data_IF_062178494757
#
_entry.id   IF_062178494757
#
_cell.length_a   1.000
_cell.length_b   1.000
_cell.length_c   1.000
_cell.angle_alpha   90.00
_cell.angle_beta   90.00
_cell.angle_gamma   90.00
#
_symmetry.space_group_name_H-M   'P 1'
#
loop_
_entity.id
_entity.type
_entity.pdbx_description
1 polymer ?
#
# COMPACT_ATOMS: atom_id res chain seq x y z
N UNK A 1 -1.25 -11.03 -51.42
CA UNK A 1 -0.24 -11.37 -50.60
C UNK A 1 -0.36 -9.85 -49.86
N UNK A 2 -1.74 -9.98 -48.93
CA UNK A 2 -1.98 -8.75 -48.30
C UNK A 2 -1.85 -9.09 -46.66
N UNK A 3 -1.87 -10.82 -46.29
CA UNK A 3 -2.47 -10.85 -45.17
C UNK A 3 -0.69 -10.96 -43.91
N UNK A 4 -0.03 -10.59 -44.47
CA UNK A 4 1.97 -10.64 -43.45
C UNK A 4 2.19 -9.36 -43.20
N UNK A 5 1.70 -8.22 -43.56
CA UNK A 5 2.02 -7.15 -43.34
C UNK A 5 0.92 -6.35 -41.92
N UNK A 6 -0.52 -6.85 -41.77
CA UNK A 6 -1.12 -7.16 -40.92
C UNK A 6 -0.73 -7.50 -39.65
N UNK A 7 -0.40 -8.82 -39.60
CA UNK A 7 0.10 -9.26 -38.39
C UNK A 7 1.26 -8.82 -37.55
N UNK A 8 2.20 -8.25 -38.61
CA UNK A 8 3.14 -7.74 -37.84
C UNK A 8 2.84 -6.45 -37.03
N UNK A 9 1.94 -5.32 -37.76
CA UNK A 9 1.82 -3.97 -37.20
C UNK A 9 1.02 -4.12 -36.04
N UNK A 10 0.03 -5.50 -35.69
CA UNK A 10 -0.60 -5.76 -34.59
C UNK A 10 0.47 -5.97 -33.61
N UNK A 11 1.78 -6.36 -33.62
CA UNK A 11 2.44 -7.25 -32.89
C UNK A 11 3.57 -5.63 -32.25
N UNK A 12 3.37 -5.22 -33.38
CA UNK A 12 4.40 -3.56 -33.00
C UNK A 12 3.37 -2.96 -31.98
N UNK A 13 2.40 -2.83 -32.30
CA UNK A 13 1.38 -2.24 -31.90
C UNK A 13 0.99 -2.30 -30.20
N UNK A 14 1.17 -3.57 -29.82
CA UNK A 14 1.04 -4.13 -28.28
C UNK A 14 2.25 -3.75 -27.95
N UNK A 15 3.48 -3.29 -28.09
CA UNK A 15 4.65 -3.78 -27.40
C UNK A 15 4.43 -1.92 -26.58
N UNK A 16 4.15 -1.05 -27.46
CA UNK A 16 3.91 0.26 -26.99
C UNK A 16 2.85 0.69 -25.54
N UNK A 17 2.14 -0.26 -25.77
CA UNK A 17 1.11 -0.17 -24.72
C UNK A 17 1.05 -0.80 -23.17
N UNK A 18 2.63 -1.01 -23.54
CA UNK A 18 2.89 -2.31 -21.50
C UNK A 18 3.90 -1.05 -21.54
N UNK A 19 4.28 -0.18 -21.74
CA UNK A 19 4.91 1.00 -21.39
C UNK A 19 4.76 2.04 -20.56
N UNK A 20 4.03 1.93 -19.86
CA UNK A 20 3.10 3.27 -19.31
C UNK A 20 3.44 2.73 -17.65
N UNK A 21 4.63 2.66 -17.25
CA UNK A 21 5.18 1.84 -16.06
C UNK A 21 5.29 3.49 -15.16
N UNK A 22 4.15 3.45 -15.07
CA UNK A 22 3.80 5.40 -14.52
C UNK A 22 4.89 5.30 -13.06
N UNK A 23 5.78 5.83 -13.11
CA UNK A 23 6.48 5.96 -11.50
C UNK A 23 5.94 7.16 -10.97
N UNK A 24 4.78 6.86 -10.29
CA UNK A 24 3.68 7.73 -9.88
C UNK A 24 4.37 7.76 -8.45
N UNK A 25 4.92 9.11 -8.60
CA UNK A 25 5.66 9.50 -7.42
C UNK A 25 4.35 9.45 -5.58
N UNK A 26 5.23 8.59 -5.38
CA UNK A 26 5.21 8.79 -3.41
C UNK A 26 5.63 10.10 -3.01
N UNK A 27 5.25 11.00 -3.47
CA UNK A 27 5.93 11.77 -2.60
C UNK A 27 5.24 11.90 -1.08
N UNK A 28 6.38 11.99 -0.25
CA UNK A 28 6.83 11.54 1.29
C UNK A 28 5.54 12.69 1.62
N UNK A 29 4.46 11.68 2.28
CA UNK A 29 3.50 12.56 3.34
C UNK A 29 4.79 13.55 4.36
N UNK A 30 4.47 14.66 3.76
CA UNK A 30 5.60 15.71 4.42
C UNK A 30 5.46 15.61 6.34
N UNK A 31 6.47 15.02 6.65
CA UNK A 31 6.74 14.71 8.53
C UNK A 31 7.09 13.49 8.77
N UNK A 32 7.09 11.94 7.77
CA UNK A 32 7.26 10.81 7.93
C UNK A 32 8.48 10.85 7.20
N UNK A 33 9.33 9.56 7.86
CA UNK A 33 10.37 9.38 7.20
C UNK A 33 10.27 8.28 6.31
N UNK A 34 11.23 8.29 5.75
CA UNK A 34 11.70 7.75 4.35
C UNK A 34 11.16 6.11 4.61
N UNK A 35 11.84 5.53 5.34
CA UNK A 35 12.05 4.42 5.78
C UNK A 35 10.12 3.88 6.11
N UNK A 36 9.43 4.61 7.28
CA UNK A 36 7.95 4.60 7.19
C UNK A 36 7.11 4.52 5.87
N UNK A 37 7.52 5.85 5.18
CA UNK A 37 7.01 5.37 3.81
C UNK A 37 6.78 4.64 2.87
N UNK A 38 7.90 3.67 3.37
CA UNK A 38 8.50 2.67 2.59
C UNK A 38 7.59 0.92 3.27
N UNK A 39 7.13 1.24 4.53
CA UNK A 39 6.84 0.33 4.80
C UNK A 39 5.60 0.42 4.87
N UNK A 40 4.65 1.40 4.69
CA UNK A 40 2.97 1.97 4.24
C UNK A 40 3.07 1.25 2.68
N UNK A 41 4.01 1.58 1.90
CA UNK A 41 3.42 1.68 0.71
C UNK A 41 3.89 -0.18 0.32
N UNK A 42 4.64 -0.98 1.25
CA UNK A 42 4.58 -2.35 1.28
C UNK A 42 3.61 -3.00 1.94
N UNK A 43 2.91 -2.58 3.17
CA UNK A 43 2.00 -3.03 3.86
C UNK A 43 0.40 -2.72 2.84
N UNK A 44 0.70 -1.94 2.31
CA UNK A 44 -0.49 -1.86 0.98
C UNK A 44 -0.62 -3.00 0.41
N UNK A 45 0.49 -2.75 0.04
CA UNK A 45 0.83 -4.12 -1.77
C UNK A 45 0.78 -5.34 -0.78
N UNK A 46 0.89 -5.63 0.47
CA UNK A 46 0.77 -7.06 0.77
C UNK A 46 -1.19 -7.48 1.10
N UNK A 47 -1.68 -6.55 1.10
CA UNK A 47 -3.24 -6.02 1.26
C UNK A 47 -3.57 -5.93 -0.12
N UNK A 48 -3.30 -5.85 -1.60
CA UNK A 48 -3.40 -5.67 -2.76
C UNK A 48 -3.79 -4.44 -3.28
N UNK A 49 -3.00 -3.06 -2.53
CA UNK A 49 -3.84 -1.91 -3.22
C UNK A 49 -2.12 -1.48 -3.61
N UNK A 50 -1.75 -1.23 -4.49
CA UNK A 50 -0.27 -0.23 -4.88
C UNK A 50 -0.62 0.83 -4.58
N UNK A 51 -1.57 1.90 -4.51
CA UNK A 51 -1.19 3.30 -4.75
C UNK A 51 -2.93 3.77 -3.87
N UNK A 52 -2.71 3.32 -2.31
CA UNK A 52 -3.48 3.60 -1.59
C UNK A 52 -4.14 5.05 -1.27
N UNK A 53 -4.66 5.85 -1.25
CA UNK A 53 -5.07 7.36 -1.11
C UNK A 53 -4.48 7.03 1.04
N UNK A 54 -3.38 7.55 1.30
CA UNK A 54 -3.47 8.12 2.83
C UNK A 54 -4.32 8.95 3.01
N UNK A 55 -5.08 8.73 4.07
CA UNK A 55 -5.97 9.71 4.37
C UNK A 55 -5.27 10.72 5.49
N UNK A 56 -4.74 10.02 6.33
CA UNK A 56 -4.29 10.53 7.75
C UNK A 56 -2.80 9.81 8.16
N UNK A 57 -1.85 10.33 8.70
CA UNK A 57 -1.23 10.06 9.50
C UNK A 57 -0.52 10.98 10.93
N UNK A 58 -0.64 10.13 11.94
CA UNK A 58 -0.96 10.62 13.32
C UNK A 58 0.69 10.25 13.61
N UNK A 59 1.46 11.19 14.12
CA UNK A 59 2.88 11.23 14.78
C UNK A 59 3.03 11.16 16.11
N UNK A 60 2.93 9.91 16.70
CA UNK A 60 3.30 9.87 18.64
C UNK A 60 4.79 9.37 18.90
N UNK A 61 5.31 8.64 19.96
CA UNK A 61 5.59 8.10 20.59
C UNK A 61 5.15 7.01 21.16
N UNK A 62 6.47 5.52 20.94
CA UNK A 62 5.90 4.24 22.00
C UNK A 62 6.05 5.04 23.35
N UNK A 63 5.59 4.16 24.18
CA UNK A 63 5.68 4.18 25.34
C UNK A 63 7.08 3.61 26.23
N UNK A 64 7.62 4.43 26.43
CA UNK A 64 8.74 3.62 27.31
C UNK A 64 10.31 4.01 26.52
N UNK A 65 10.14 3.56 25.39
CA UNK A 65 11.29 3.71 24.27
C UNK A 65 11.22 5.17 23.80
N UNK A 66 10.39 6.16 23.71
CA UNK A 66 10.24 7.13 22.99
C UNK A 66 10.36 7.42 21.48
N UNK A 67 10.33 6.18 20.64
CA UNK A 67 10.05 6.00 19.43
C UNK A 67 9.41 6.32 18.90
N UNK A 68 9.37 6.82 17.41
CA UNK A 68 8.10 7.30 16.99
C UNK A 68 7.89 6.41 16.14
N UNK A 69 6.21 6.80 16.65
CA UNK A 69 5.33 5.87 15.65
C UNK A 69 4.34 6.73 14.72
N UNK A 70 4.00 6.00 13.67
CA UNK A 70 2.88 6.19 12.96
C UNK A 70 2.09 5.81 12.84
N UNK A 71 0.79 6.41 12.99
CA UNK A 71 -1.06 5.40 12.99
C UNK A 71 -1.08 5.97 11.94
N UNK A 72 -1.48 5.08 10.89
CA UNK A 72 -1.70 5.67 9.14
C UNK A 72 -3.21 5.30 8.90
N UNK A 73 -3.75 6.18 8.68
CA UNK A 73 -5.34 5.42 7.83
C UNK A 73 -5.16 5.82 6.67
N UNK A 74 -5.80 4.91 5.78
CA UNK A 74 -5.47 4.77 4.41
C UNK A 74 -6.49 3.97 4.15
N UNK A 75 -7.02 4.69 2.50
CA UNK A 75 -8.24 3.76 1.89
C UNK A 75 -8.21 3.95 0.57
N UNK A 76 -8.15 2.37 0.28
CA UNK A 76 -7.95 1.82 -1.04
C UNK A 76 -8.85 0.46 -1.48
N UNK A 77 -8.29 -0.06 -2.33
CA UNK A 77 -8.84 -1.79 -2.67
C UNK A 77 -8.46 -2.72 -1.67
N UNK A 78 -8.61 -3.40 -0.33
CA UNK A 78 -7.55 -3.89 0.27
C UNK A 78 -8.32 -5.59 0.25
N UNK A 79 -6.87 -6.28 0.58
CA UNK A 79 -7.60 -7.75 0.33
C UNK A 79 -7.00 -8.32 0.68
N UNK A 80 -7.90 -10.01 1.55
CA UNK A 80 -7.13 -10.86 2.36
C UNK A 80 -8.26 -12.14 2.36
N UNK A 81 -7.26 -12.87 1.77
CA UNK A 81 -7.96 -13.59 1.08
C UNK A 81 -9.21 -13.22 0.45
N UNK A 82 -10.30 -13.82 0.60
CA UNK A 82 -12.00 -14.02 0.32
C UNK A 82 -12.26 -12.35 0.82
N UNK A 83 -11.42 -11.49 2.16
CA UNK A 83 -12.31 -10.79 2.50
C UNK A 83 -11.84 -9.73 1.66
N UNK A 84 -12.57 -8.51 1.40
CA UNK A 84 -12.49 -7.42 1.23
C UNK A 84 -12.95 -5.97 2.44
N UNK A 85 -11.63 -4.86 1.99
CA UNK A 85 -11.96 -3.85 3.30
C UNK A 85 -11.59 -2.39 1.95
N UNK A 86 -12.06 -1.76 2.59
CA UNK A 86 -11.90 0.09 1.56
C UNK A 86 -11.04 0.03 2.22
N UNK A 87 -10.73 0.15 3.70
CA UNK A 87 -9.47 1.06 4.72
C UNK A 87 -8.61 -0.07 5.41
N UNK A 88 -7.77 0.65 5.94
CA UNK A 88 -6.65 0.20 6.73
C UNK A 88 -6.30 1.22 7.50
N UNK A 89 -6.09 0.73 8.87
CA UNK A 89 -5.64 1.62 10.02
C UNK A 89 -4.55 0.21 10.44
N UNK A 90 -3.35 1.42 10.70
CA UNK A 90 -2.03 0.48 11.20
C UNK A 90 -1.36 1.26 12.35
N UNK A 91 -0.28 1.10 12.75
CA UNK A 91 0.74 1.07 13.60
C UNK A 91 2.17 1.32 12.52
N UNK A 92 2.90 1.97 12.50
CA UNK A 92 4.51 2.12 11.81
C UNK A 92 5.27 2.73 12.77
N UNK A 93 6.85 2.19 12.99
CA UNK A 93 7.92 2.81 13.47
C UNK A 93 8.16 3.22 12.66
N UNK A 94 9.09 4.82 13.02
CA UNK A 94 9.65 5.60 12.22
C UNK A 94 10.35 5.15 11.44
N UNK A 95 11.39 3.48 12.06
CA UNK A 95 12.35 3.10 11.28
C UNK A 95 11.90 1.98 9.94
N UNK A 96 10.87 2.29 10.27
CA UNK A 96 10.61 1.27 9.22
C UNK A 96 9.88 -0.46 9.26
N UNK A 97 10.61 -0.91 10.42
CA UNK A 97 10.68 -2.46 10.98
C UNK A 97 9.78 -3.02 11.48
N UNK A 98 8.66 -2.05 11.79
CA UNK A 98 7.75 -3.29 12.14
C UNK A 98 6.50 -2.18 12.21
N UNK A 99 5.30 -3.34 12.08
CA UNK A 99 4.11 -3.46 11.92
C UNK A 99 2.86 -4.10 12.74
N UNK A 100 2.13 -2.97 13.24
CA UNK A 100 0.97 -3.76 13.88
C UNK A 100 0.17 -2.92 14.20
N UNK A 101 -0.78 -4.02 15.10
CA UNK A 101 -2.46 -3.26 15.32
C UNK A 101 -3.24 -3.02 14.27
N UNK A 102 -2.78 -3.50 13.40
CA UNK A 102 -3.70 -3.71 12.03
C UNK A 102 -5.35 -3.82 11.91
N UNK A 103 -5.92 -3.00 11.39
CA UNK A 103 -7.27 -3.46 11.46
C UNK A 103 -7.92 -3.02 9.96
N UNK A 104 -8.91 -3.56 9.41
CA UNK A 104 -9.64 -3.60 7.97
C UNK A 104 -10.77 -3.66 8.12
N UNK A 105 -11.04 -2.44 7.50
CA UNK A 105 -12.63 -2.03 7.95
C UNK A 105 -13.65 -0.99 6.61
N UNK A 106 -15.39 -1.55 6.14
CA UNK A 106 -15.66 -0.56 5.64
C UNK A 106 -16.76 0.53 5.98
N UNK A 107 -16.40 1.54 5.43
CA UNK A 107 -17.16 2.82 5.72
C UNK A 107 -18.64 2.67 6.02
N UNK A 108 -19.36 2.12 6.06
CA UNK A 108 -20.72 1.17 6.45
C UNK A 108 -21.42 1.02 7.78
N UNK A 109 -20.08 1.00 8.80
CA UNK A 109 -20.40 0.38 9.95
C UNK A 109 -19.46 0.67 10.81
N UNK A 110 -17.91 1.07 10.71
CA UNK A 110 -16.38 0.99 11.12
C UNK A 110 -16.49 -0.56 11.94
N UNK A 111 -16.74 -1.70 11.69
CA UNK A 111 -16.39 -2.78 11.79
C UNK A 111 -15.49 -3.22 11.10
N UNK A 112 -14.96 -4.39 12.07
CA UNK A 112 -14.06 -4.60 11.24
C UNK A 112 -14.14 -5.78 10.66
N UNK A 113 -13.29 -5.87 9.50
CA UNK A 113 -13.67 -7.03 8.42
C UNK A 113 -12.39 -8.08 8.68
N UNK A 114 -11.62 -7.73 9.28
CA UNK A 114 -10.18 -8.31 9.60
C UNK A 114 -9.22 -7.33 10.31
N UNK A 115 -8.79 -8.20 10.97
CA UNK A 115 -7.43 -7.56 12.11
C UNK A 115 -6.24 -8.20 12.18
N UNK A 116 -4.61 -8.07 12.26
CA UNK A 116 -4.02 -8.76 12.44
C UNK A 116 -2.98 -7.50 13.42
N UNK A 117 -2.63 -8.46 14.66
CA UNK A 117 -1.33 -8.06 15.65
C UNK A 117 -0.18 -7.04 15.08
N UNK A 118 0.79 -8.27 14.44
CA UNK A 118 1.49 -8.10 13.78
C UNK A 118 1.68 -8.18 12.02
N UNK A 119 2.28 -6.75 11.23
CA UNK A 119 1.95 -7.77 9.85
C UNK A 119 4.09 -7.93 9.60
N UNK A 120 4.13 -9.10 8.66
CA UNK A 120 6.15 -8.92 8.74
C UNK A 120 5.46 -8.48 7.26
N UNK A 121 6.47 -7.22 6.75
CA UNK A 121 6.67 -6.52 6.15
C UNK A 121 8.46 -7.13 5.02
N UNK A 122 8.83 -8.07 5.53
CA UNK A 122 10.30 -8.12 5.18
C UNK A 122 9.97 -9.19 3.85
N UNK A 123 9.10 -9.96 3.40
CA UNK A 123 8.92 -10.79 2.73
C UNK A 123 8.66 -10.39 1.36
N UNK A 124 8.38 -8.68 1.02
CA UNK A 124 8.23 -8.21 -0.17
C UNK A 124 9.56 -7.40 -0.54
N UNK A 125 10.55 -8.31 -1.12
CA UNK A 125 11.72 -7.88 -2.01
C UNK A 125 11.66 -6.94 -3.25
#
# INVERSE_FOLDING_TARGET
>A
MVKKVSIIMILILSIILTGCRSELNSRPVSGISQEATEAISKVSRIYGESKPQIITVTRTEAEGTKEIIYIVFAKGKFQKGEQKASNLEFSVLANGKSVWALRAFNDDNNQDVWEETTVNINDLK
#
